data_IF_876821139262
#
_entry.id   IF_876821139262
#
_cell.length_a   1.000
_cell.length_b   1.000
_cell.length_c   1.000
_cell.angle_alpha   90.00
_cell.angle_beta   90.00
_cell.angle_gamma   90.00
#
_symmetry.space_group_name_H-M   'P 1'
#
loop_
_entity.id
_entity.type
_entity.pdbx_description
1 polymer ?
#
# COMPACT_ATOMS: atom_id res chain seq x y z
N UNK A 1 -11.44 -9.95 12.01
CA UNK A 1 -10.21 -10.68 12.33
C UNK A 1 -9.75 -10.92 13.42
N UNK A 2 -9.23 -9.79 14.11
CA UNK A 2 -8.51 -10.51 15.57
C UNK A 2 -9.58 -10.79 16.77
N UNK A 3 -10.74 -10.03 16.46
CA UNK A 3 -11.72 -9.87 17.00
C UNK A 3 -12.56 -11.34 16.74
N UNK A 4 -12.99 -11.96 15.73
CA UNK A 4 -13.06 -12.81 15.47
C UNK A 4 -12.65 -13.86 15.67
N UNK A 5 -11.20 -14.11 15.23
CA UNK A 5 -10.86 -15.22 15.60
C UNK A 5 -10.61 -15.83 17.40
N UNK A 6 -10.40 -14.79 18.12
CA UNK A 6 -10.74 -15.09 19.36
C UNK A 6 -12.24 -15.30 20.05
N UNK A 7 -13.22 -15.40 19.29
CA UNK A 7 -14.45 -15.57 19.16
C UNK A 7 -14.45 -17.50 18.42
N UNK A 8 -13.60 -17.77 17.65
CA UNK A 8 -13.84 -19.78 17.02
C UNK A 8 -12.79 -20.04 18.00
N UNK A 9 -11.82 -19.51 19.20
CA UNK A 9 -11.04 -19.95 19.30
C UNK A 9 -9.74 -20.80 19.09
N UNK A 10 -9.39 -19.82 18.06
CA UNK A 10 -8.10 -20.29 17.28
C UNK A 10 -6.88 -19.24 17.80
N UNK A 11 -6.11 -19.63 17.73
CA UNK A 11 -4.78 -18.99 17.85
C UNK A 11 -4.35 -17.83 16.95
N UNK A 12 -4.31 -16.58 17.44
CA UNK A 12 -4.16 -15.41 16.84
C UNK A 12 -3.18 -15.09 16.54
N UNK A 13 -1.13 -16.05 16.49
CA UNK A 13 -0.44 -16.28 15.90
C UNK A 13 -0.69 -17.34 14.81
N UNK A 14 -1.08 -18.60 15.08
CA UNK A 14 -1.39 -19.31 14.07
C UNK A 14 -1.80 -18.61 12.57
N UNK A 15 -3.36 -17.85 13.20
CA UNK A 15 -3.74 -17.09 11.62
C UNK A 15 -3.46 -15.88 11.21
N UNK A 16 -2.31 -15.39 11.69
CA UNK A 16 -1.63 -14.54 11.42
C UNK A 16 -0.75 -15.27 10.12
N UNK A 17 -0.40 -16.70 10.93
CA UNK A 17 0.84 -17.02 9.62
C UNK A 17 0.01 -17.35 8.47
N UNK A 18 -0.82 -18.07 8.60
CA UNK A 18 -1.66 -18.43 7.45
C UNK A 18 -2.73 -17.65 6.79
N UNK A 19 -2.48 -16.64 7.66
CA UNK A 19 -3.08 -15.23 6.37
C UNK A 19 -1.77 -14.61 5.35
N UNK A 20 -0.87 -14.38 6.34
CA UNK A 20 0.37 -14.23 5.34
C UNK A 20 0.55 -14.82 4.55
N UNK A 21 0.93 -16.43 5.02
CA UNK A 21 1.13 -17.13 3.56
C UNK A 21 0.00 -17.42 2.87
N UNK A 22 -1.28 -17.28 2.80
CA UNK A 22 -1.63 -17.02 1.87
C UNK A 22 -1.92 -15.75 0.78
N UNK A 23 -1.25 -14.58 1.19
CA UNK A 23 -1.05 -13.42 0.76
C UNK A 23 0.05 -13.65 -0.39
N UNK A 24 1.04 -14.23 0.35
CA UNK A 24 2.52 -14.43 -0.13
C UNK A 24 2.92 -15.48 -1.24
N UNK A 25 2.27 -16.69 -0.95
CA UNK A 25 2.10 -18.20 -1.76
C UNK A 25 0.74 -18.27 -2.63
N UNK A 26 -0.35 -18.11 -2.84
CA UNK A 26 -1.61 -17.37 -3.40
C UNK A 26 -0.96 -17.63 -5.23
N UNK A 27 0.05 -16.76 -5.04
CA UNK A 27 -0.34 -16.26 -6.44
C UNK A 27 -0.86 -14.97 -6.87
N UNK A 28 -1.63 -14.41 -5.97
CA UNK A 28 -2.60 -13.58 -5.91
C UNK A 28 -1.98 -12.22 -5.87
N UNK A 29 -0.46 -12.00 -5.43
CA UNK A 29 0.20 -10.77 -4.84
C UNK A 29 1.34 -10.79 -5.96
N UNK A 30 2.20 -10.37 -6.42
CA UNK A 30 3.20 -10.28 -7.72
C UNK A 30 4.31 -9.27 -6.84
N UNK A 31 5.32 -10.11 -6.46
CA UNK A 31 6.71 -9.21 -6.10
C UNK A 31 7.03 -7.68 -7.27
N UNK A 32 7.25 -6.79 -7.20
CA UNK A 32 7.40 -5.74 -8.09
C UNK A 32 8.95 -5.29 -6.86
N UNK A 33 10.00 -4.94 -8.31
CA UNK A 33 11.52 -4.46 -7.45
C UNK A 33 11.05 -3.02 -8.42
N UNK A 34 11.59 -1.96 -7.16
CA UNK A 34 11.96 -0.44 -7.36
C UNK A 34 12.81 -0.08 -8.53
N UNK A 35 12.39 0.32 -9.61
CA UNK A 35 13.04 1.36 -10.43
C UNK A 35 13.92 2.22 -9.75
N UNK A 36 15.25 2.47 -11.09
CA UNK A 36 16.16 3.49 -10.79
C UNK A 36 15.13 4.96 -10.42
N UNK A 37 14.68 5.00 -10.77
CA UNK A 37 13.64 6.40 -11.07
C UNK A 37 12.61 6.65 -9.79
N UNK A 38 12.03 5.68 -8.99
CA UNK A 38 11.23 5.15 -7.96
C UNK A 38 12.07 5.44 -6.95
N UNK A 39 13.33 4.89 -6.83
CA UNK A 39 14.37 5.39 -6.45
C UNK A 39 14.71 6.66 -5.75
N UNK A 40 14.76 7.63 -7.04
CA UNK A 40 15.27 8.20 -7.29
C UNK A 40 14.13 9.64 -6.76
N UNK A 41 12.73 9.07 -7.31
CA UNK A 41 11.66 9.79 -6.59
C UNK A 41 11.71 9.91 -5.44
N UNK A 42 11.43 8.43 -4.29
CA UNK A 42 11.28 8.22 -2.75
C UNK A 42 12.89 9.25 -2.34
N UNK A 43 14.05 9.18 -2.62
CA UNK A 43 14.66 10.14 -2.49
C UNK A 43 14.23 11.16 -1.98
N UNK A 44 13.69 12.02 -3.36
CA UNK A 44 13.21 13.53 -2.69
C UNK A 44 12.34 13.45 -2.29
N UNK A 45 11.51 12.48 -1.91
CA UNK A 45 10.35 12.70 -1.02
C UNK A 45 10.91 13.23 0.09
N UNK A 46 12.21 12.07 0.54
CA UNK A 46 12.58 12.04 1.93
C UNK A 46 13.88 13.60 2.31
N UNK A 47 13.90 14.11 1.22
CA UNK A 47 14.82 15.44 0.94
C UNK A 47 13.61 16.26 1.45
N UNK A 48 11.90 16.67 0.99
CA UNK A 48 11.29 17.15 1.12
C UNK A 48 10.60 17.12 2.39
N UNK A 49 11.26 16.20 3.29
CA UNK A 49 10.71 16.00 4.89
C UNK A 49 9.97 14.84 5.16
N UNK A 50 9.39 13.82 4.12
CA UNK A 50 8.62 12.63 4.74
C UNK A 50 9.95 11.66 4.98
N UNK A 51 9.69 11.15 6.49
CA UNK A 51 10.62 10.26 6.81
C UNK A 51 10.98 9.12 6.93
N UNK A 52 9.53 8.56 6.56
CA UNK A 52 9.06 7.07 6.09
C UNK A 52 9.55 6.97 4.42
N UNK A 53 10.81 5.68 4.47
CA UNK A 53 11.39 5.54 3.46
C UNK A 53 10.38 4.47 2.71
N UNK A 54 9.53 3.67 3.13
CA UNK A 54 8.97 2.80 2.70
C UNK A 54 8.01 2.97 1.63
N UNK A 55 7.46 3.99 2.23
CA UNK A 55 6.06 4.47 1.70
C UNK A 55 6.46 5.69 0.72
N UNK A 56 7.16 6.08 0.71
CA UNK A 56 8.21 6.81 -0.45
C UNK A 56 8.64 6.36 -1.35
N UNK A 57 8.98 4.92 -1.10
CA UNK A 57 9.31 4.08 -2.20
C UNK A 57 8.09 3.61 -2.73
N UNK A 58 6.95 2.62 -1.76
CA UNK A 58 5.82 2.43 -2.23
C UNK A 58 4.57 3.55 -3.37
N UNK A 59 5.19 4.79 -3.06
CA UNK A 59 4.13 6.07 -3.73
C UNK A 59 5.05 6.13 -4.71
N UNK A 60 6.49 6.32 -4.70
CA UNK A 60 7.52 6.01 -5.77
C UNK A 60 6.89 5.59 -7.03
N UNK A 61 7.27 3.94 -6.39
CA UNK A 61 6.94 2.60 -7.42
C UNK A 61 5.26 2.94 -8.19
N UNK A 62 4.55 3.29 -7.53
CA UNK A 62 2.88 3.42 -8.10
C UNK A 62 2.93 4.43 -8.95
N UNK A 63 3.59 5.80 -8.97
CA UNK A 63 3.62 6.71 -9.88
C UNK A 63 4.39 6.29 -11.20
N UNK A 64 5.93 5.67 -11.10
CA UNK A 64 6.79 5.39 -12.00
C UNK A 64 6.24 4.32 -12.92
N UNK A 65 5.76 3.15 -12.40
CA UNK A 65 4.94 2.31 -13.04
C UNK A 65 3.24 2.57 -13.55
N UNK A 66 2.52 3.14 -13.36
CA UNK A 66 1.04 3.37 -13.37
C UNK A 66 0.04 2.66 -12.80
N UNK A 67 0.69 2.29 -11.30
CA UNK A 67 -0.34 1.64 -10.45
C UNK A 67 -1.00 2.65 -9.48
N UNK A 68 -1.98 2.60 -8.62
CA UNK A 68 -2.65 2.82 -8.07
C UNK A 68 -1.96 2.21 -6.74
N UNK A 69 -2.36 3.44 -5.67
CA UNK A 69 -1.42 2.57 -4.26
C UNK A 69 -2.42 3.23 -3.38
N UNK A 70 -2.96 1.58 -3.08
CA UNK A 70 -3.88 2.13 -1.84
C UNK A 70 -3.15 1.91 -0.43
N UNK A 71 -3.62 2.82 0.21
CA UNK A 71 -3.56 3.23 1.61
C UNK A 71 -4.41 4.31 2.12
N UNK A 72 -4.43 4.03 3.42
CA UNK A 72 -5.08 4.95 4.60
C UNK A 72 -4.38 5.63 4.97
N UNK A 73 -3.55 5.76 5.06
CA UNK A 73 -2.62 6.90 5.94
C UNK A 73 -2.99 8.31 5.36
N UNK A 74 -3.93 8.82 6.05
CA UNK A 74 -4.21 10.53 5.91
C UNK A 74 -3.47 11.45 5.85
N UNK A 75 -2.46 11.00 7.16
CA UNK A 75 -1.26 11.76 7.23
C UNK A 75 -0.08 12.17 5.97
N UNK A 76 0.09 10.74 4.95
CA UNK A 76 0.35 10.63 3.84
C UNK A 76 -0.11 11.60 2.91
N UNK A 77 -1.43 11.48 2.24
CA UNK A 77 -2.20 11.89 1.82
C UNK A 77 -1.74 13.27 1.79
N UNK A 78 -1.91 13.96 3.23
CA UNK A 78 -1.94 15.66 3.54
C UNK A 78 -0.46 16.33 3.52
N UNK A 79 0.70 14.70 3.43
CA UNK A 79 2.11 15.34 2.89
C UNK A 79 1.98 15.64 1.59
N UNK A 80 1.50 14.74 0.22
CA UNK A 80 1.87 14.63 -0.87
C UNK A 80 0.80 16.14 -1.44
N UNK A 81 -0.53 16.28 -0.92
CA UNK A 81 -0.92 17.62 -1.40
C UNK A 81 0.10 18.86 -0.97
N UNK A 82 0.60 18.42 0.07
CA UNK A 82 1.44 20.04 0.85
C UNK A 82 2.47 20.36 -0.09
N UNK A 83 3.11 19.11 -0.49
CA UNK A 83 4.45 19.26 -1.75
C UNK A 83 3.98 19.40 -3.24
N UNK A 84 3.05 19.54 -3.38
CA UNK A 84 1.98 19.48 -4.97
C UNK A 84 2.58 18.15 -5.98
N UNK A 85 2.25 16.92 -4.85
CA UNK A 85 2.69 16.17 -5.75
C UNK A 85 1.29 15.48 -6.10
N UNK A 86 1.31 14.87 -6.98
CA UNK A 86 -0.12 13.88 -7.64
C UNK A 86 -0.34 12.61 -6.70
N UNK A 87 -2.18 12.92 -6.50
CA UNK A 87 -2.74 12.55 -5.44
C UNK A 87 -3.84 11.15 -5.84
N UNK A 88 -3.97 11.62 -7.00
CA UNK A 88 -5.22 10.33 -8.27
C UNK A 88 -4.32 9.28 -8.01
N UNK A 89 -3.37 8.66 -8.29
CA UNK A 89 -2.63 7.66 -7.76
C UNK A 89 -3.14 6.61 -6.43
N UNK A 90 -3.50 7.54 -5.55
CA UNK A 90 -3.59 6.74 -4.38
C UNK A 90 -5.47 6.28 -4.46
N UNK A 91 -5.37 5.46 -3.63
CA UNK A 91 -6.71 4.80 -3.79
C UNK A 91 -6.62 4.36 -2.00
N UNK A 92 -8.42 4.43 -1.47
CA UNK A 92 -8.40 3.92 -0.29
C UNK A 92 -9.43 2.47 -0.33
N UNK A 93 -9.93 1.50 0.54
CA UNK A 93 -10.46 0.33 0.62
C UNK A 93 -11.80 0.39 -0.14
N UNK A 94 -12.29 1.54 0.02
CA UNK A 94 -13.59 1.91 -0.35
C UNK A 94 -13.57 1.98 -1.91
N UNK A 95 -12.46 2.65 -2.66
CA UNK A 95 -12.57 3.17 -3.55
C UNK A 95 -11.91 1.84 -4.48
N UNK A 96 -11.19 0.44 -4.03
CA UNK A 96 -10.78 -0.54 -4.33
C UNK A 96 -11.98 -1.61 -4.42
N UNK A 97 -12.94 -1.15 -3.44
CA UNK A 97 -13.96 -2.55 -3.52
C UNK A 97 -15.28 -1.51 -4.92
N UNK A 98 -15.24 -0.28 -4.87
CA UNK A 98 -16.34 0.18 -6.04
C UNK A 98 -15.44 -0.47 -7.69
N UNK A 99 -14.26 -0.02 -7.45
CA UNK A 99 -13.51 -0.45 -8.37
C UNK A 99 -13.73 -1.75 -8.78
N UNK A 100 -13.41 -2.93 -8.12
CA UNK A 100 -14.18 -4.28 -8.04
C UNK A 100 -15.48 -5.13 -8.50
N UNK A 101 -16.17 -3.93 -8.03
CA UNK A 101 -17.64 -3.65 -8.42
C UNK A 101 -17.98 -3.53 -9.66
N UNK A 102 -17.44 -2.64 -9.59
CA UNK A 102 -17.79 -1.86 -11.27
C UNK A 102 -17.21 -3.02 -12.51
N UNK A 103 -15.94 -3.98 -12.25
CA UNK A 103 -15.75 -4.66 -12.85
C UNK A 103 -16.33 -6.11 -13.12
N UNK A 104 -17.74 -5.93 -12.39
CA UNK A 104 -18.17 -7.42 -12.70
C UNK A 104 -19.31 -7.02 -13.43
#
# INVERSE_FOLDING_TARGET
VAREAKTRGEDLEDLVVESARSLLESGFCRWIHPSKEAIKLAYRMRKLGHRDVIDNLLYSMAVTEGMRFLSMDSAFHRFLEGIGFETDVLISHEDLFRLVESNK
#
